data_IF_226314111530
#
_entry.id   IF_226314111530
#
_cell.length_a   1.000
_cell.length_b   1.000
_cell.length_c   1.000
_cell.angle_alpha   90.00
_cell.angle_beta   90.00
_cell.angle_gamma   90.00
#
_symmetry.space_group_name_H-M   'P 1'
#
loop_
_entity.id
_entity.type
_entity.pdbx_description
1 polymer ?
#
# COMPACT_ATOMS: atom_id res chain seq x y z
N UNK A 1 24.17 5.85 -12.93
CA UNK A 1 24.16 4.20 -11.86
C UNK A 1 23.08 4.50 -11.24
N UNK A 2 22.40 3.43 -9.91
CA UNK A 2 21.34 3.67 -9.57
C UNK A 2 21.24 4.62 -8.32
N UNK A 3 22.09 4.90 -8.02
CA UNK A 3 22.33 6.14 -6.91
C UNK A 3 22.24 7.08 -7.63
N UNK A 4 22.41 7.84 -8.41
CA UNK A 4 22.35 8.69 -9.59
C UNK A 4 20.65 8.79 -9.79
N UNK A 5 20.54 7.73 -10.56
CA UNK A 5 18.75 7.65 -10.75
C UNK A 5 17.79 7.80 -9.61
N UNK A 6 18.28 7.44 -8.38
CA UNK A 6 17.42 7.82 -7.32
C UNK A 6 18.16 9.49 -6.98
N UNK A 7 18.89 10.05 -6.90
CA UNK A 7 19.03 11.26 -6.48
C UNK A 7 18.35 12.33 -7.94
N UNK A 8 18.41 12.00 -9.06
CA UNK A 8 17.48 12.64 -10.08
C UNK A 8 16.04 12.47 -9.72
N UNK A 9 15.55 11.19 -9.25
CA UNK A 9 14.40 10.94 -8.61
C UNK A 9 13.95 12.30 -7.75
N UNK A 10 14.43 12.34 -6.23
CA UNK A 10 14.11 13.30 -5.50
C UNK A 10 14.19 14.55 -6.04
N UNK A 11 14.66 15.05 -6.95
CA UNK A 11 14.92 16.53 -7.53
C UNK A 11 13.74 16.84 -8.65
N UNK A 12 13.18 16.15 -8.99
CA UNK A 12 12.07 15.70 -10.32
C UNK A 12 11.03 16.06 -9.33
N UNK A 13 11.05 14.86 -8.42
CA UNK A 13 9.79 14.81 -7.01
C UNK A 13 9.68 16.17 -6.45
N UNK A 14 10.97 16.99 -6.11
CA UNK A 14 10.66 18.05 -5.51
C UNK A 14 10.62 19.56 -6.37
N UNK A 15 10.40 18.80 -7.90
CA UNK A 15 10.34 20.02 -8.71
C UNK A 15 8.70 19.98 -9.45
N UNK A 16 7.59 18.62 -8.48
CA UNK A 16 6.75 18.62 -9.22
C UNK A 16 6.47 17.98 -10.55
N UNK A 17 7.26 17.17 -10.76
CA UNK A 17 7.87 16.01 -12.50
C UNK A 17 7.60 14.98 -12.01
N UNK A 18 6.27 14.63 -11.78
CA UNK A 18 5.78 13.54 -10.83
C UNK A 18 5.98 12.06 -11.72
N UNK A 19 5.78 12.11 -12.76
CA UNK A 19 6.55 11.24 -14.26
C UNK A 19 7.71 11.36 -15.02
N UNK A 20 8.91 12.05 -14.25
CA UNK A 20 9.86 12.06 -14.57
C UNK A 20 10.47 11.20 -13.15
N UNK A 21 10.21 11.71 -12.15
CA UNK A 21 10.48 11.19 -10.87
C UNK A 21 10.04 9.91 -10.71
N UNK A 22 9.29 9.34 -11.34
CA UNK A 22 8.79 7.69 -11.60
C UNK A 22 9.70 7.20 -12.17
N UNK A 23 9.79 7.69 -13.74
CA UNK A 23 11.16 6.99 -14.86
C UNK A 23 12.41 7.05 -14.13
N UNK A 24 12.65 7.78 -13.05
CA UNK A 24 13.89 7.59 -12.41
C UNK A 24 13.69 6.49 -11.17
N UNK A 25 12.85 6.43 -10.28
CA UNK A 25 12.51 5.49 -9.13
C UNK A 25 12.38 4.41 -9.60
N UNK A 26 11.91 3.89 -10.92
CA UNK A 26 11.42 2.59 -11.63
C UNK A 26 12.70 1.71 -11.89
N UNK A 27 13.86 2.76 -11.91
CA UNK A 27 15.61 2.39 -12.48
C UNK A 27 16.06 1.81 -11.18
N UNK A 28 15.50 1.97 -10.37
CA UNK A 28 16.27 1.14 -8.91
C UNK A 28 15.65 0.53 -8.04
N UNK A 29 16.41 -1.06 -7.95
CA UNK A 29 15.55 -2.20 -8.29
C UNK A 29 15.69 -2.58 -6.03
N UNK A 30 16.63 -1.57 -5.42
CA UNK A 30 15.98 -1.92 -4.00
C UNK A 30 15.08 -1.22 -3.46
N UNK A 31 14.82 -1.89 -2.21
CA UNK A 31 13.73 -0.98 -1.85
C UNK A 31 13.16 0.06 -1.49
N UNK A 32 13.98 0.84 -1.52
CA UNK A 32 13.90 2.55 -1.36
C UNK A 32 13.47 2.91 -2.75
N UNK A 33 13.92 2.74 -3.92
CA UNK A 33 13.31 2.81 -5.61
C UNK A 33 12.04 1.95 -5.49
N UNK A 34 11.44 1.04 -5.03
CA UNK A 34 10.34 0.74 -5.33
C UNK A 34 9.59 0.99 -4.63
N UNK A 35 10.25 1.51 -3.27
CA UNK A 35 8.91 2.41 -2.44
C UNK A 35 8.38 3.60 -3.00
N UNK A 36 9.47 4.45 -3.38
CA UNK A 36 9.69 5.69 -3.87
C UNK A 36 8.31 5.62 -5.16
N UNK A 37 8.45 4.55 -5.82
CA UNK A 37 7.88 4.48 -7.12
C UNK A 37 6.09 4.07 -7.03
N UNK A 38 6.15 3.21 -5.75
CA UNK A 38 4.60 2.51 -4.97
C UNK A 38 3.76 4.05 -5.22
N UNK A 39 4.64 5.11 -3.82
CA UNK A 39 4.63 6.05 -3.46
C UNK A 39 4.11 7.32 -4.64
N UNK A 40 4.49 7.28 -5.84
CA UNK A 40 4.72 8.13 -6.87
C UNK A 40 3.47 7.80 -7.47
N UNK A 41 3.25 6.77 -7.94
CA UNK A 41 1.95 6.15 -8.41
C UNK A 41 0.79 6.15 -7.97
N UNK A 42 0.48 6.21 -6.51
CA UNK A 42 -0.89 6.37 -5.94
C UNK A 42 -0.45 8.16 -6.08
N UNK A 43 0.28 8.89 -6.30
CA UNK A 43 0.39 10.23 -5.91
C UNK A 43 -0.21 10.68 -7.20
N UNK A 44 -0.14 9.83 -8.94
CA UNK A 44 -0.51 10.37 -10.53
C UNK A 44 -1.58 8.98 -10.35
N UNK A 45 -2.41 8.64 -9.32
CA UNK A 45 -3.39 7.73 -9.28
C UNK A 45 -3.22 6.65 -10.06
N UNK A 46 -2.14 5.87 -10.01
CA UNK A 46 -1.90 4.53 -11.11
C UNK A 46 -2.36 3.80 -10.05
N UNK A 47 -3.32 3.67 -9.48
CA UNK A 47 -3.48 2.41 -8.10
C UNK A 47 -3.26 1.09 -8.47
N UNK A 48 -3.47 0.89 -9.58
CA UNK A 48 -3.08 -0.81 -10.22
C UNK A 48 -1.62 -0.79 -9.66
N UNK A 49 -1.18 -0.04 -10.72
CA UNK A 49 0.82 -0.19 -10.53
C UNK A 49 1.33 -0.25 -9.11
N UNK A 50 0.41 0.86 -8.70
CA UNK A 50 0.97 1.23 -7.01
C UNK A 50 1.03 0.17 -6.07
N UNK A 51 -0.20 -1.05 -6.47
CA UNK A 51 -0.20 -2.00 -5.70
C UNK A 51 0.64 -3.52 -6.15
N UNK A 52 0.67 -2.85 -7.51
CA UNK A 52 2.20 -4.18 -7.98
C UNK A 52 3.31 -3.93 -7.47
N UNK A 53 3.80 -2.63 -7.22
CA UNK A 53 5.21 -2.25 -6.64
C UNK A 53 5.14 -2.43 -5.39
N UNK A 54 4.06 -2.28 -4.75
CA UNK A 54 3.45 -2.56 -3.06
C UNK A 54 3.68 -4.40 -3.10
N UNK A 55 3.14 -4.65 -3.52
CA UNK A 55 3.97 -6.45 -3.73
C UNK A 55 5.29 -6.70 -3.95
N UNK A 56 6.33 -6.27 -5.26
CA UNK A 56 7.31 -6.35 -5.16
C UNK A 56 8.38 -6.38 -4.03
N UNK A 57 7.60 -4.87 -3.51
CA UNK A 57 8.23 -4.27 -1.81
C UNK A 57 8.42 -5.34 -1.40
N UNK A 58 7.22 -6.30 -0.61
CA UNK A 58 7.11 -7.03 -0.04
C UNK A 58 7.56 -8.51 -0.33
N UNK A 59 8.31 -8.87 -1.50
CA UNK A 59 8.89 -9.64 -2.03
C UNK A 59 10.03 -9.89 -2.13
N UNK A 60 10.63 -8.43 -1.84
CA UNK A 60 12.26 -8.23 -1.61
C UNK A 60 12.66 -8.83 -0.38
N UNK A 61 13.97 -9.46 -0.77
CA UNK A 61 14.47 -10.10 0.36
C UNK A 61 15.19 -8.75 1.28
N UNK A 62 15.15 -8.62 2.25
CA UNK A 62 15.48 -8.26 3.92
C UNK A 62 14.92 -6.37 3.68
N UNK A 63 13.41 -6.45 3.18
CA UNK A 63 12.42 -5.30 3.42
C UNK A 63 12.48 -4.85 4.58
N UNK A 64 12.62 -3.50 5.06
CA UNK A 64 12.47 -3.34 6.43
C UNK A 64 10.99 -3.66 6.96
N UNK A 65 10.92 -3.38 7.95
CA UNK A 65 9.35 -4.09 8.62
C UNK A 65 8.35 -2.55 8.70
N UNK A 66 9.29 -1.20 8.97
CA UNK A 66 8.58 -0.39 8.32
C UNK A 66 7.96 0.20 7.33
N UNK A 67 8.95 -0.47 5.89
CA UNK A 67 8.10 -0.20 4.64
C UNK A 67 7.47 -1.66 4.73
N UNK A 68 7.48 -2.90 5.35
CA UNK A 68 6.72 -3.64 4.99
C UNK A 68 5.12 -3.49 5.79
N UNK A 69 4.77 -2.90 6.86
CA UNK A 69 3.62 -2.23 7.05
C UNK A 69 3.24 -1.15 6.64
N UNK A 70 3.98 -0.51 5.81
CA UNK A 70 3.72 0.56 4.84
C UNK A 70 2.46 -0.06 3.47
N UNK A 71 3.20 -0.96 3.09
CA UNK A 71 2.97 -1.63 1.74
C UNK A 71 1.66 -2.35 2.07
N UNK A 72 1.65 -3.59 3.20
CA UNK A 72 0.15 -3.98 4.11
C UNK A 72 -0.56 -3.01 4.18
N UNK A 73 -0.01 -2.03 4.66
CA UNK A 73 -1.42 -0.93 5.18
C UNK A 73 -2.25 -0.33 3.18
N UNK A 74 -0.92 0.04 2.43
CA UNK A 74 -1.42 0.35 1.36
C UNK A 74 -2.12 -0.27 0.49
N UNK A 75 -2.01 -1.70 1.13
CA UNK A 75 -2.60 -2.86 -0.29
C UNK A 75 -3.66 -2.82 0.56
N UNK A 76 -4.14 -3.08 1.53
CA UNK A 76 -4.88 -2.82 2.68
C UNK A 76 -6.31 -1.95 1.83
N UNK A 77 -5.92 -0.49 1.82
CA UNK A 77 -6.51 0.96 1.56
C UNK A 77 -7.28 0.11 -0.09
N UNK A 78 -6.10 -0.33 -0.83
CA UNK A 78 -6.46 -0.66 -2.76
C UNK A 78 -7.45 -2.05 -2.82
N UNK A 79 -7.17 -2.87 -1.92
CA UNK A 79 -7.97 -4.13 -1.91
C UNK A 79 -9.91 -3.24 -1.63
N UNK A 80 -9.74 -2.61 -0.04
CA UNK A 80 -10.93 -1.97 0.30
C UNK A 80 -11.63 -1.10 -0.71
N UNK A 81 -10.96 -0.23 -1.15
CA UNK A 81 -11.49 1.12 -2.43
C UNK A 81 -11.78 0.60 -3.66
N UNK A 82 -10.61 -0.12 -3.81
CA UNK A 82 -10.54 -0.05 -5.83
C UNK A 82 -10.55 -1.65 -6.22
N UNK A 83 -9.96 -2.90 -5.64
CA UNK A 83 -10.56 -4.45 -6.28
C UNK A 83 -11.78 -4.69 -5.52
N UNK A 84 -12.53 -4.28 -4.48
CA UNK A 84 -13.26 -4.22 -3.93
C UNK A 84 -13.04 -5.74 -2.91
N UNK A 85 -12.22 -6.37 -2.78
CA UNK A 85 -12.07 -7.15 -2.18
C UNK A 85 -11.97 -7.10 -0.61
N UNK A 86 -12.72 -7.26 0.11
CA UNK A 86 -12.70 -6.89 1.94
C UNK A 86 -12.11 -8.00 2.69
N UNK A 87 -12.05 -9.15 2.20
CA UNK A 87 -11.29 -10.24 3.11
C UNK A 87 -9.58 -10.21 2.47
N UNK A 88 -8.91 -9.87 1.01
CA UNK A 88 -7.42 -9.39 1.31
C UNK A 88 -7.40 -8.23 1.49
N UNK A 89 -8.64 -6.90 1.84
CA UNK A 89 -8.20 -5.57 2.95
C UNK A 89 -7.78 -5.84 3.91
N UNK A 90 -9.00 -6.92 4.64
CA UNK A 90 -8.45 -7.33 6.15
C UNK A 90 -7.58 -8.36 6.80
N UNK A 91 -7.04 -8.91 5.51
CA UNK A 91 -6.04 -10.23 5.90
C UNK A 91 -4.66 -9.02 6.15
N UNK A 92 -4.71 -7.91 4.93
CA UNK A 92 -3.34 -7.06 4.67
C UNK A 92 -3.60 -5.97 5.91
N UNK A 93 -4.35 -5.82 6.55
CA UNK A 93 -4.56 -4.84 7.62
C UNK A 93 -4.30 -5.60 8.92
N UNK A 94 -4.59 -7.07 9.61
CA UNK A 94 -4.14 -8.20 9.96
C UNK A 94 -2.82 -7.67 9.86
N UNK A 95 -2.20 -8.48 9.25
CA UNK A 95 -0.30 -8.55 8.94
C UNK A 95 0.35 -6.99 9.30
N UNK A 96 -0.39 -6.22 9.05
CA UNK A 96 0.47 -4.98 9.50
C UNK A 96 0.42 -4.35 11.14
N UNK A 97 -0.89 -5.30 11.59
CA UNK A 97 -0.57 -4.87 13.29
C UNK A 97 0.46 -5.57 13.42
N UNK A 98 0.58 -6.73 13.20
CA UNK A 98 1.82 -7.61 14.27
C UNK A 98 3.28 -7.06 13.57
N UNK A 99 3.49 -6.23 12.89
CA UNK A 99 4.31 -4.78 12.94
C UNK A 99 4.88 -4.02 13.80
N UNK A 100 5.69 -3.60 14.24
CA UNK A 100 5.87 -2.45 15.33
C UNK A 100 5.19 -1.20 14.44
N UNK A 101 4.45 -0.26 15.33
CA UNK A 101 3.90 0.66 15.30
C UNK A 101 3.52 2.09 15.67
N UNK A 102 3.49 2.54 15.79
CA UNK A 102 2.80 4.00 16.89
C UNK A 102 1.56 3.95 17.10
N UNK A 103 1.47 4.07 18.44
CA UNK A 103 -0.22 3.92 19.12
C UNK A 103 -1.23 4.55 18.13
N UNK A 104 -1.21 5.69 17.72
CA UNK A 104 -2.13 6.07 17.16
C UNK A 104 -2.05 5.23 15.69
N UNK A 105 -1.24 5.14 14.98
CA UNK A 105 -1.27 3.74 13.91
C UNK A 105 -1.84 2.65 14.34
N UNK A 106 -1.38 2.37 14.77
CA UNK A 106 -2.57 0.98 15.84
C UNK A 106 -3.89 0.93 15.47
N UNK A 107 -3.92 1.83 16.52
CA UNK A 107 -5.66 2.23 16.51
C UNK A 107 -6.20 3.00 15.26
N UNK A 108 -5.52 3.24 14.21
CA UNK A 108 -5.93 3.40 12.93
C UNK A 108 -6.62 2.30 12.44
N UNK A 109 -5.23 1.15 12.42
CA UNK A 109 -5.57 0.04 11.97
C UNK A 109 -6.74 -0.83 12.33
N UNK A 110 -6.59 -0.35 13.88
CA UNK A 110 -8.15 -1.25 14.45
C UNK A 110 -9.33 -0.85 13.90
N UNK A 111 -9.28 0.64 14.00
CA UNK A 111 -10.34 1.03 13.44
C UNK A 111 -11.05 0.41 11.62
N UNK A 112 -10.13 0.58 11.65
CA UNK A 112 -10.16 -0.02 9.84
C UNK A 112 -10.92 -1.42 9.78
N UNK A 113 -9.68 -2.56 10.50
CA UNK A 113 -10.63 -3.70 10.77
C UNK A 113 -11.77 -4.00 11.06
N UNK A 114 -12.50 -3.03 12.26
CA UNK A 114 -13.81 -3.10 12.76
C UNK A 114 -14.84 -2.74 11.65
N UNK A 115 -14.12 -2.11 10.90
CA UNK A 115 -14.82 -1.35 9.54
C UNK A 115 -15.52 -2.03 8.50
N UNK A 116 -14.03 -2.99 8.42
CA UNK A 116 -14.22 -3.89 7.38
C UNK A 116 -14.38 -5.19 7.90
N UNK A 117 -14.71 -5.63 9.71
CA UNK A 117 -15.74 -7.02 9.86
C UNK A 117 -17.13 -6.49 9.54
N UNK A 118 -17.79 -5.52 9.92
CA UNK A 118 -19.19 -4.82 9.76
C UNK A 118 -19.68 -4.89 8.26
N UNK A 119 -18.76 -4.68 7.20
CA UNK A 119 -18.88 -4.72 5.43
C UNK A 119 -18.59 -6.00 5.73
N UNK A 120 -17.93 -7.20 5.90
CA UNK A 120 -18.19 -8.77 5.98
C UNK A 120 -19.20 -9.05 6.06
N UNK A 121 -19.54 -8.78 7.83
CA UNK A 121 -20.97 -9.49 8.30
C UNK A 121 -22.04 -8.75 7.42
N UNK A 122 -22.20 -7.24 7.12
CA UNK A 122 -23.45 -7.18 6.04
C UNK A 122 -23.03 -7.66 4.49
N UNK A 123 -22.22 -8.39 4.27
CA UNK A 123 -22.49 -9.04 2.92
C UNK A 123 -22.76 -10.65 3.27
N UNK A 124 -22.66 -11.30 4.27
CA UNK A 124 -22.55 -12.34 4.78
C UNK A 124 -24.19 -12.51 5.13
N UNK A 125 -25.13 -11.77 5.05
CA UNK A 125 -26.10 -11.54 5.51
C UNK A 125 -26.85 -11.69 4.26
N UNK A 126 -27.07 -12.72 3.40
CA UNK A 126 -28.61 -12.66 2.58
C UNK A 126 -29.89 -12.07 2.93
N UNK A 127 -30.40 -11.26 2.64
CA UNK A 127 -31.97 -10.62 3.07
C UNK A 127 -32.87 -12.27 2.64
N UNK A 128 -32.96 -12.88 3.47
CA UNK A 128 -33.75 -14.14 3.86
C UNK A 128 -35.21 -13.20 3.55
N UNK A 129 -35.73 -13.64 2.63
CA UNK A 129 -37.33 -12.87 2.51
C UNK A 129 -38.25 -14.23 4.06
N UNK A 130 -38.70 -13.02 5.01
CA UNK A 130 -39.88 -13.61 5.32
C UNK A 130 -40.49 -13.97 4.58
N UNK A 131 -41.08 -15.36 5.05
CA UNK A 131 -42.26 -16.25 4.32
C UNK A 131 -42.72 -16.89 5.37
#
# INVERSE_FOLDING_TARGET
TEREAFGMGRLYERAGLLDRALACFCRVKNVEGIRASAILLRRLRRYGEAADAWRDLLATRGCPEAYAREAMEALAVHHEHRARDLEAARRFALQSLRLQATVARRDAIKYRLARLDRKLGSQTLPCLPLA
#
